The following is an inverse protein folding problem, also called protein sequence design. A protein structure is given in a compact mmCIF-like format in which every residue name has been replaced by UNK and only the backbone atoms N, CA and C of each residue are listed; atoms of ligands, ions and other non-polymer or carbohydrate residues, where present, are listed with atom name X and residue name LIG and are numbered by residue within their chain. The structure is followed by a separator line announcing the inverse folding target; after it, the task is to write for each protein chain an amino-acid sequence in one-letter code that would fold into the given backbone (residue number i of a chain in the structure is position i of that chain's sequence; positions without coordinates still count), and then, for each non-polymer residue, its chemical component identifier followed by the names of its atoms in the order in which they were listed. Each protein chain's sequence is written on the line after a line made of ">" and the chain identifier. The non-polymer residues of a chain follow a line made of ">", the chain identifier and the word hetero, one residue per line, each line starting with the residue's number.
data_IF_330914371086
#
_entry.id   IF_330914371086
#
_cell.length_a   1.000
_cell.length_b   1.000
_cell.length_c   1.000
_cell.angle_alpha   90.00
_cell.angle_beta   90.00
_cell.angle_gamma   90.00
#
_symmetry.space_group_name_H-M   'P 1'
#
loop_
_entity.id
_entity.type
_entity.pdbx_description
1 polymer ?
#
# COMPACT_ATOMS: atom_id res chain seq x y z
N UNK A 1 -21.53 16.14 38.91
CA UNK A 1 -21.16 17.41 38.14
C UNK A 1 -21.88 18.42 38.40
N UNK A 2 -21.29 19.96 38.83
CA UNK A 2 -22.15 20.72 38.47
C UNK A 2 -22.69 20.91 36.45
N UNK A 3 -24.08 20.95 36.58
CA UNK A 3 -24.71 20.83 35.16
C UNK A 3 -24.64 22.35 34.38
N UNK A 4 -24.52 23.32 34.73
CA UNK A 4 -24.04 24.84 34.28
C UNK A 4 -22.72 25.07 34.11
N UNK A 5 -21.69 24.64 33.26
CA UNK A 5 -20.39 25.32 32.69
C UNK A 5 -20.15 26.82 32.39
N UNK A 6 -19.60 27.90 33.54
CA UNK A 6 -19.42 28.65 32.47
C UNK A 6 -18.62 28.96 31.06
N UNK A 7 -19.10 30.36 30.44
CA UNK A 7 -18.45 30.30 28.81
C UNK A 7 -16.78 30.20 28.81
N UNK A 8 -16.38 30.41 29.84
CA UNK A 8 -14.71 29.97 29.71
C UNK A 8 -14.40 28.86 29.97
N UNK A 9 -14.93 28.04 31.12
CA UNK A 9 -14.78 26.92 31.21
C UNK A 9 -15.45 26.10 30.49
N UNK A 10 -16.35 25.93 29.30
CA UNK A 10 -16.83 25.41 27.90
C UNK A 10 -15.88 25.59 27.11
N UNK A 11 -15.13 26.87 26.93
CA UNK A 11 -14.13 26.93 25.62
C UNK A 11 -12.72 26.54 26.61
N UNK A 12 -12.51 26.02 27.36
CA UNK A 12 -11.11 25.63 27.94
C UNK A 12 -12.06 23.61 27.56
N UNK A 13 -12.73 23.35 28.18
CA UNK A 13 -12.71 22.22 28.11
C UNK A 13 -12.57 21.76 26.45
N UNK A 14 -13.36 22.56 25.58
CA UNK A 14 -13.70 22.23 24.52
C UNK A 14 -12.28 22.34 23.20
N UNK A 15 -11.66 23.30 24.09
CA UNK A 15 -9.94 23.16 23.21
C UNK A 15 -8.49 22.05 23.34
N UNK A 16 -9.28 21.66 24.65
CA UNK A 16 -8.73 20.27 24.54
C UNK A 16 -9.25 19.13 23.80
N UNK A 17 -9.73 19.05 23.30
CA UNK A 17 -10.62 18.47 22.89
C UNK A 17 -10.38 18.55 21.46
N UNK A 18 -10.21 20.07 21.04
CA UNK A 18 -9.82 20.39 19.77
C UNK A 18 -8.31 20.12 19.30
N UNK A 19 -7.83 20.51 20.36
CA UNK A 19 -6.11 20.44 20.27
C UNK A 19 -5.64 19.03 20.14
N UNK A 20 -6.57 18.11 20.61
CA UNK A 20 -5.95 16.36 20.22
C UNK A 20 -6.77 16.17 19.22
N UNK A 21 -7.57 16.62 18.36
CA UNK A 21 -8.08 16.52 16.94
C UNK A 21 -6.86 16.80 16.03
N UNK A 22 -6.84 18.57 16.29
CA UNK A 22 -5.70 19.11 15.18
C UNK A 22 -4.44 18.39 15.39
N UNK A 23 -3.82 18.61 16.26
CA UNK A 23 -2.28 17.67 16.42
C UNK A 23 -2.94 16.53 15.94
N UNK A 24 -3.23 15.31 16.10
CA UNK A 24 -3.67 14.24 15.20
C UNK A 24 -3.52 14.25 13.56
N UNK A 25 -4.28 15.17 13.00
CA UNK A 25 -4.20 15.32 11.73
C UNK A 25 -2.72 15.95 11.34
N UNK A 26 -1.92 17.17 11.99
CA UNK A 26 -0.82 17.80 11.84
C UNK A 26 0.40 16.57 11.99
N UNK A 27 0.07 15.81 12.85
CA UNK A 27 1.29 14.95 13.22
C UNK A 27 1.17 13.41 12.68
N UNK A 28 0.45 12.81 11.67
CA UNK A 28 0.00 11.68 11.21
C UNK A 28 1.37 11.07 10.67
N UNK A 29 2.72 11.30 11.05
CA UNK A 29 3.83 10.19 11.11
C UNK A 29 4.34 9.95 12.49
N UNK A 30 3.78 10.94 13.83
CA UNK A 30 4.49 10.69 14.67
C UNK A 30 3.80 11.07 15.95
N UNK A 31 2.98 9.72 16.30
CA UNK A 31 2.08 9.52 17.30
C UNK A 31 2.76 10.40 18.76
N UNK A 32 4.06 10.22 19.28
CA UNK A 32 4.27 10.98 20.36
C UNK A 32 3.92 12.30 20.64
N UNK A 33 3.91 12.78 19.52
CA UNK A 33 3.74 14.50 19.20
C UNK A 33 2.39 14.60 20.49
N UNK A 34 1.18 14.13 19.45
CA UNK A 34 -0.08 14.16 20.11
C UNK A 34 -0.50 13.30 21.36
N UNK A 35 0.02 12.60 22.33
CA UNK A 35 0.70 12.49 23.20
C UNK A 35 1.21 13.18 24.21
N UNK A 36 2.03 14.22 23.86
CA UNK A 36 2.77 14.94 24.49
C UNK A 36 1.90 16.29 24.62
N UNK A 37 1.15 16.20 23.88
CA UNK A 37 0.22 17.94 23.53
C UNK A 37 -0.57 17.89 24.74
N UNK A 38 -1.18 16.95 24.45
CA UNK A 38 -2.45 15.82 25.94
C UNK A 38 -1.89 16.08 27.37
N UNK A 39 -0.25 15.51 26.91
CA UNK A 39 -0.31 15.74 28.59
C UNK A 39 0.23 17.07 29.08
N UNK A 40 0.87 18.03 28.58
CA UNK A 40 1.06 19.06 28.06
C UNK A 40 0.14 19.56 28.95
N UNK A 41 -1.26 19.83 28.16
CA UNK A 41 -2.52 20.45 27.94
C UNK A 41 -2.92 19.87 29.69
N UNK A 42 -2.90 18.67 30.23
CA UNK A 42 -3.52 18.32 31.27
C UNK A 42 -2.83 18.65 32.57
N UNK A 43 -1.34 19.23 32.24
CA UNK A 43 0.24 19.43 33.17
C UNK A 43 -0.58 21.20 33.81
N UNK A 44 -0.64 21.62 32.54
CA UNK A 44 -1.55 23.13 32.54
C UNK A 44 -2.62 23.59 33.11
N UNK A 45 -3.78 22.56 32.96
CA UNK A 45 -4.81 22.45 33.74
C UNK A 45 -4.96 21.83 35.26
N UNK A 46 -3.93 21.03 35.59
CA UNK A 46 -3.87 20.59 36.95
C UNK A 46 -4.20 21.24 38.10
N UNK A 47 -4.37 22.52 37.76
CA UNK A 47 -4.98 23.21 38.98
C UNK A 47 -6.41 23.96 38.89
N UNK A 48 -6.83 23.54 37.67
CA UNK A 48 -8.19 24.10 37.90
C UNK A 48 -9.40 23.69 38.05
N UNK A 49 -10.68 24.34 38.13
CA UNK A 49 -11.57 23.78 38.77
C UNK A 49 -11.72 22.17 38.10
N UNK A 50 -12.72 21.66 38.94
CA UNK A 50 -12.77 19.80 39.11
C UNK A 50 -13.37 19.60 37.46
N UNK A 51 -13.97 20.07 36.78
CA UNK A 51 -14.81 20.05 35.05
C UNK A 51 -13.52 20.07 34.18
N UNK A 52 -12.93 21.04 34.61
CA UNK A 52 -11.60 21.62 33.15
C UNK A 52 -10.84 20.76 33.56
N UNK A 53 -10.33 20.75 34.49
CA UNK A 53 -9.11 18.81 35.24
C UNK A 53 -9.73 17.57 34.51
N UNK A 54 -10.88 17.31 35.02
CA UNK A 54 -11.48 16.46 34.66
C UNK A 54 -11.56 15.83 32.83
N UNK A 55 -11.93 16.83 32.17
CA UNK A 55 -11.96 16.35 30.69
C UNK A 55 -9.96 16.90 30.47
N UNK A 56 -9.45 17.42 30.59
CA UNK A 56 -8.00 17.53 30.31
C UNK A 56 -7.58 15.97 30.55
N UNK A 57 -7.57 15.54 31.59
CA UNK A 57 -7.08 14.01 32.19
C UNK A 57 -7.81 13.05 31.40
N UNK A 58 -9.04 13.21 30.80
CA UNK A 58 -10.02 12.27 30.12
C UNK A 58 -9.07 12.26 28.71
N UNK A 59 -8.54 13.26 27.96
CA UNK A 59 -8.21 13.40 26.50
C UNK A 59 -7.13 12.85 26.73
N UNK A 60 -6.20 12.94 27.94
CA UNK A 60 -4.95 12.65 27.77
C UNK A 60 -4.83 10.82 27.66
N UNK A 61 -5.76 10.65 28.60
CA UNK A 61 -5.92 9.26 28.86
C UNK A 61 -6.70 8.21 27.62
N UNK A 62 -7.09 8.89 27.05
CA UNK A 62 -7.94 8.12 25.85
C UNK A 62 -6.60 8.66 24.31
N UNK A 63 -5.55 9.25 25.03
CA UNK A 63 -4.54 9.06 23.65
C UNK A 63 -3.45 8.07 23.92
N UNK A 64 -3.34 7.46 25.24
CA UNK A 64 -2.29 6.47 25.41
C UNK A 64 -2.33 5.57 24.70
N UNK A 65 -3.84 4.84 24.70
CA UNK A 65 -3.94 3.60 24.25
C UNK A 65 -3.45 3.59 22.52
N UNK A 66 -4.17 4.91 21.77
CA UNK A 66 -3.52 4.65 20.54
C UNK A 66 -2.16 5.40 20.05
N UNK A 67 -1.68 6.05 21.06
CA UNK A 67 0.19 5.96 21.47
C UNK A 67 0.79 4.51 20.92
N UNK A 68 0.30 3.77 21.30
CA UNK A 68 1.16 2.37 20.92
C UNK A 68 0.70 1.50 19.77
N UNK A 69 -0.68 1.56 19.57
CA UNK A 69 -1.51 1.16 18.40
C UNK A 69 -0.68 2.50 17.04
N UNK A 70 -0.40 3.52 17.08
CA UNK A 70 0.00 4.23 16.18
C UNK A 70 1.82 4.30 16.03
N UNK A 71 2.23 3.92 16.83
CA UNK A 71 3.61 3.78 17.09
C UNK A 71 3.93 2.11 15.96
N UNK A 72 3.40 1.15 16.20
CA UNK A 72 3.00 0.27 15.86
C UNK A 72 2.76 -0.14 14.18
N UNK A 73 1.52 0.74 14.06
CA UNK A 73 1.04 1.18 12.30
C UNK A 73 2.26 1.91 11.91
N UNK A 74 3.00 3.15 12.45
CA UNK A 74 4.39 3.52 12.04
C UNK A 74 5.68 2.65 11.44
N UNK A 75 5.56 1.57 12.46
CA UNK A 75 6.86 0.35 12.16
C UNK A 75 6.32 -0.26 11.26
N UNK A 76 5.07 -0.33 11.36
CA UNK A 76 4.45 -1.48 10.00
C UNK A 76 4.39 -0.90 8.49
N UNK A 77 3.91 0.16 8.87
CA UNK A 77 4.31 1.28 7.34
C UNK A 77 5.32 1.16 6.53
N UNK A 78 6.22 1.62 7.89
CA UNK A 78 7.74 1.78 7.00
C UNK A 78 8.29 0.38 6.95
N UNK A 79 7.94 -0.26 7.33
CA UNK A 79 8.71 -1.81 6.66
C UNK A 79 7.88 -2.07 5.65
N UNK A 80 6.44 -1.87 5.48
CA UNK A 80 5.83 -2.18 4.14
C UNK A 80 6.66 -1.26 3.17
N UNK A 81 7.19 0.20 3.53
CA UNK A 81 7.30 0.91 2.00
C UNK A 81 8.88 0.81 1.83
N UNK A 82 9.74 0.48 2.85
CA UNK A 82 11.33 0.40 2.91
C UNK A 82 11.61 -0.75 3.07
N UNK A 83 10.80 -1.52 3.18
CA UNK A 83 11.62 -3.47 3.08
C UNK A 83 10.40 -4.45 2.20
N UNK A 84 11.11 -5.60 1.96
CA UNK A 84 10.61 -6.90 1.43
C UNK A 84 9.17 -7.42 2.01
N UNK A 85 8.98 -6.83 2.78
CA UNK A 85 7.44 -6.94 4.05
C UNK A 85 6.52 -7.26 2.85
N UNK A 86 5.89 -8.31 2.85
CA UNK A 86 4.39 -8.62 2.31
C UNK A 86 3.62 -8.43 3.33
N UNK A 87 2.73 -7.74 2.63
CA UNK A 87 0.97 -7.12 3.35
C UNK A 87 0.63 -8.47 3.61
N UNK A 88 0.45 -8.97 4.75
CA UNK A 88 0.08 -10.43 5.08
C UNK A 88 -1.64 -10.11 5.26
N UNK A 89 -2.53 -10.89 5.43
CA UNK A 89 -3.87 -10.61 6.15
C UNK A 89 -3.73 -10.20 7.39
N UNK A 90 -2.68 -10.12 8.38
CA UNK A 90 -2.79 -9.94 9.87
C UNK A 90 -2.48 -8.40 9.69
N UNK A 91 -1.30 -8.07 8.89
CA UNK A 91 -1.01 -6.66 8.79
C UNK A 91 -2.56 -6.35 8.30
N UNK A 92 -2.98 -6.30 7.54
CA UNK A 92 -4.26 -5.99 6.66
C UNK A 92 -5.19 -5.55 7.98
N UNK A 93 -5.53 -6.28 8.66
CA UNK A 93 -6.86 -7.00 9.79
C UNK A 93 -6.35 -5.39 10.67
N UNK A 94 -4.79 -5.85 11.16
CA UNK A 94 -4.28 -4.72 12.31
C UNK A 94 -4.34 -3.23 11.93
N UNK A 95 -4.39 -2.74 10.26
CA UNK A 95 -4.22 -1.48 10.30
C UNK A 95 -5.66 -0.99 9.89
N UNK A 96 -6.71 -1.93 9.64
CA UNK A 96 -8.64 -1.57 9.65
C UNK A 96 -8.99 -1.38 11.17
N UNK A 97 -7.90 -2.68 12.20
CA UNK A 97 -8.36 -2.24 13.81
C UNK A 97 -7.90 -0.82 14.12
N UNK A 98 -6.84 -0.29 13.72
CA UNK A 98 -5.95 0.60 14.32
C UNK A 98 -6.29 2.27 13.53
N UNK A 99 -6.94 1.83 12.28
CA UNK A 99 -7.90 2.97 11.39
C UNK A 99 -9.12 3.14 12.31
N UNK A 100 -9.97 2.42 12.40
CA UNK A 100 -11.33 2.11 13.18
C UNK A 100 -10.95 2.42 14.87
N UNK A 101 -10.20 2.19 15.55
CA UNK A 101 -9.99 2.96 16.94
C UNK A 101 -9.65 4.93 16.82
N UNK A 102 -8.77 5.37 16.02
CA UNK A 102 -8.68 6.03 15.68
C UNK A 102 -9.88 6.72 14.94
N UNK A 103 -10.37 6.48 14.09
CA UNK A 103 -11.86 7.19 13.65
C UNK A 103 -13.10 7.15 14.96
N UNK A 104 -12.86 6.28 15.55
CA UNK A 104 -13.76 6.35 16.89
C UNK A 104 -13.21 7.08 18.08
N UNK A 105 -12.40 7.52 18.09
CA UNK A 105 -11.57 8.37 18.85
C UNK A 105 -11.79 9.76 18.40
N UNK A 106 -12.03 10.23 16.94
CA UNK A 106 -11.93 11.62 16.44
C UNK A 106 -13.71 11.81 16.69
N UNK A 107 -14.48 10.84 16.69
CA UNK A 107 -16.08 10.70 16.57
C UNK A 107 -16.49 11.23 17.84
N UNK A 108 -16.00 10.04 18.86
CA UNK A 108 -16.01 10.07 20.65
C UNK A 108 -15.50 11.95 20.79
N UNK A 109 -14.58 12.16 20.67
CA UNK A 109 -13.78 13.50 20.62
C UNK A 109 -14.74 14.76 20.41
N UNK A 110 -15.55 14.02 19.23
CA UNK A 110 -16.58 15.54 18.65
C UNK A 110 -17.75 15.44 19.26
N UNK A 111 -18.28 14.30 19.60
CA UNK A 111 -19.12 14.04 20.78
C UNK A 111 -19.39 14.77 22.27
N UNK A 112 -17.71 14.63 22.62
CA UNK A 112 -17.69 15.00 23.99
C UNK A 112 -17.45 16.91 23.26
N UNK A 113 -17.23 17.52 22.45
CA UNK A 113 -17.25 19.00 22.14
C UNK A 113 -18.90 19.27 22.01
N UNK A 114 -19.50 18.61 21.17
CA UNK A 114 -21.09 18.70 20.90
C UNK A 114 -22.00 18.55 22.25
N UNK A 115 -21.45 17.50 23.46
CA UNK A 115 -21.91 17.33 24.08
C UNK A 115 -21.49 18.54 25.55
N UNK A 116 -20.31 19.28 25.85
CA UNK A 116 -20.07 20.07 26.54
C UNK A 116 -20.62 21.75 26.16
N UNK A 117 -21.11 21.88 24.74
CA UNK A 117 -21.10 23.03 24.33
C UNK A 117 -22.93 22.93 24.65
N UNK A 118 -23.61 22.33 25.12
CA UNK A 118 -24.75 21.90 25.03
C UNK A 118 -25.09 21.60 26.88
N UNK A 119 -23.87 21.94 27.70
CA UNK A 119 -24.27 21.43 28.72
C UNK A 119 -24.66 20.10 29.54
N UNK A 120 -24.42 19.47 28.35
CA UNK A 120 -24.23 17.53 29.23
C UNK A 120 -23.19 16.93 28.99
N UNK A 121 -23.85 16.04 29.97
CA UNK A 121 -22.63 15.17 31.31
C UNK A 121 -22.25 15.09 30.06
N UNK A 122 -20.81 14.06 30.21
CA UNK A 122 -20.15 13.38 29.10
C UNK A 122 -19.48 12.45 30.11
N UNK A 123 -19.93 11.21 29.48
CA UNK A 123 -19.01 9.71 29.79
C UNK A 123 -18.73 8.95 28.88
N UNK A 124 -17.49 8.82 28.51
CA UNK A 124 -16.60 7.83 27.99
C UNK A 124 -16.61 6.59 28.61
N UNK A 125 -17.34 5.47 27.65
CA UNK A 125 -16.92 4.46 28.82
C UNK A 125 -15.24 3.75 28.76
N UNK A 126 -15.15 3.06 29.84
CA UNK A 126 -13.24 2.76 30.00
C UNK A 126 -13.23 4.17 30.74
N UNK A 127 -12.47 4.86 29.92
CA UNK A 127 -11.81 6.16 30.07
C UNK A 127 -12.40 7.06 31.55
N UNK A 128 -13.73 7.56 31.08
CA UNK A 128 -14.36 8.34 32.46
C UNK A 128 -14.20 7.47 33.67
N UNK A 129 -14.71 6.80 34.15
CA UNK A 129 -14.17 5.97 35.59
C UNK A 129 -12.30 6.25 35.66
N UNK A 130 -11.12 5.57 35.25
CA UNK A 130 -10.00 5.99 35.24
C UNK A 130 -9.81 7.51 35.44
N UNK A 131 -10.32 8.68 34.65
CA UNK A 131 -10.21 9.76 34.92
C UNK A 131 -10.70 10.50 36.45
N UNK A 132 -12.18 9.70 36.84
CA UNK A 132 -12.71 9.77 37.93
C UNK A 132 -11.52 9.42 39.33
N UNK A 133 -10.93 8.77 38.93
CA UNK A 133 -9.75 7.90 40.23
C UNK A 133 -8.78 9.02 39.97
N UNK A 134 -8.20 9.48 39.08
CA UNK A 134 -7.27 10.14 38.63
C UNK A 134 -7.50 11.58 39.53
N UNK A 135 -8.86 12.19 39.09
CA UNK A 135 -8.71 13.56 39.55
C UNK A 135 -9.54 13.70 40.76
N UNK A 136 -10.33 12.81 41.37
CA UNK A 136 -11.15 12.86 42.82
C UNK A 136 -9.96 13.46 44.05
N UNK A 137 -10.36 14.59 44.32
CA UNK A 137 -9.30 14.54 45.99
C UNK A 137 -9.78 13.79 46.91
N UNK A 138 -10.23 13.46 46.78
CA UNK A 138 -11.16 12.59 47.94
C UNK A 138 -10.59 10.90 48.40
N UNK A 139 -9.71 10.80 47.02
CA UNK A 139 -9.29 9.24 47.71
C UNK A 139 -7.78 9.61 48.19
N UNK A 140 -6.41 11.17 48.11
CA UNK A 140 -4.98 10.91 47.96
C UNK A 140 -5.43 11.49 49.53
N UNK A 141 -6.30 11.84 50.11
CA UNK A 141 -6.63 12.84 51.07
C UNK A 141 -7.11 11.56 52.48
N UNK A 142 -8.53 10.49 52.26
CA UNK A 142 -8.53 9.47 52.00
C UNK A 142 -7.29 8.68 52.90
N UNK A 143 -6.48 8.28 51.90
CA UNK A 143 -5.43 7.30 52.17
C UNK A 143 -4.27 8.15 52.85
N UNK A 144 -3.94 9.41 52.73
CA UNK A 144 -3.01 10.06 53.89
C UNK A 144 -3.93 10.34 55.20
N UNK A 145 -4.59 10.53 55.22
CA UNK A 145 -5.58 10.45 56.71
C UNK A 145 -6.45 9.16 57.46
N UNK A 146 -6.03 8.09 56.35
CA UNK A 146 -6.59 6.95 56.50
C UNK A 146 -6.30 6.04 57.61
N UNK A 147 -5.82 6.18 58.46
CA UNK A 147 -5.56 4.98 59.54
C UNK A 147 -5.66 5.60 61.02
N UNK A 148 -6.89 6.65 61.05
CA UNK A 148 -6.72 6.74 62.62
C UNK A 148 -8.41 7.09 63.05
N UNK A 149 -9.16 7.14 61.70
CA UNK A 149 -10.55 7.47 61.70
C UNK A 149 -11.73 6.94 61.32
N UNK A 150 -11.53 5.52 60.53
CA UNK A 150 -12.19 4.79 59.89
C UNK A 150 -12.92 3.63 60.61
N UNK A 151 -13.16 3.71 61.67
CA UNK A 151 -13.70 1.78 62.47
C UNK A 151 -14.84 2.30 62.56
N UNK A 152 -15.80 3.18 62.57
CA UNK A 152 -16.95 3.35 63.25
C UNK A 152 -18.11 3.46 62.32
N UNK A 153 -17.55 4.01 60.43
CA UNK A 153 -19.35 4.85 59.72
C UNK A 153 -18.49 3.60 57.92
N UNK A 154 -19.69 2.65 57.68
CA UNK A 154 -19.86 2.50 56.50
C UNK A 154 -18.65 1.28 56.08
N UNK A 155 -18.99 -0.16 56.79
CA UNK A 155 -18.54 -0.95 55.96
C UNK A 155 -18.99 -1.80 54.77
N UNK A 156 -20.64 -1.42 54.77
CA UNK A 156 -21.27 -2.11 54.27
C UNK A 156 -21.03 -1.64 52.11
N UNK A 157 -21.32 -0.19 51.58
CA UNK A 157 -21.58 0.16 51.21
C UNK A 157 -19.92 0.46 50.15
N UNK A 158 -18.56 0.67 51.26
CA UNK A 158 -17.46 0.71 51.04
C UNK A 158 -16.93 -0.28 50.04
N UNK A 159 -17.17 -1.69 50.99
CA UNK A 159 -17.00 -3.03 50.30
C UNK A 159 -17.40 -3.08 48.91
N UNK A 160 -18.62 -2.88 48.45
CA UNK A 160 -19.63 -3.23 47.81
C UNK A 160 -19.37 -2.07 46.32
N UNK A 161 -18.66 -0.81 46.45
CA UNK A 161 -18.04 -0.39 45.36
C UNK A 161 -16.43 -0.18 44.99
N UNK A 162 -15.89 -0.93 46.18
CA UNK A 162 -14.24 -0.91 46.25
C UNK A 162 -14.05 -2.25 45.50
N UNK A 163 -15.10 -2.96 45.46
CA UNK A 163 -14.82 -4.72 45.06
C UNK A 163 -15.38 -4.39 43.45
N UNK A 164 -16.35 -3.48 43.19
CA UNK A 164 -16.52 -3.22 41.64
C UNK A 164 -15.37 -2.56 40.91
N UNK A 165 -14.62 -1.75 41.43
CA UNK A 165 -13.45 -0.88 40.88
C UNK A 165 -12.50 -1.91 40.56
N UNK A 166 -12.03 -2.52 42.02
CA UNK A 166 -11.25 -3.69 41.50
C UNK A 166 -11.77 -5.07 40.59
N UNK A 167 -12.63 -5.08 40.31
CA UNK A 167 -13.27 -6.47 39.40
C UNK A 167 -13.41 -5.49 38.01
N UNK A 168 -13.71 -4.40 37.77
CA UNK A 168 -13.82 -3.67 36.88
C UNK A 168 -11.82 -3.22 36.21
N UNK A 169 -11.20 -3.17 37.11
CA UNK A 169 -9.63 -3.27 37.20
C UNK A 169 -9.22 -4.67 36.48
N UNK A 170 -9.76 -5.42 37.16
CA UNK A 170 -8.77 -7.12 37.15
C UNK A 170 -9.66 -7.40 35.42
N UNK A 171 -11.18 -7.14 34.84
CA UNK A 171 -11.09 -7.14 33.99
C UNK A 171 -10.71 -6.53 32.70
N UNK A 172 -10.08 -4.84 33.09
CA UNK A 172 -9.40 -4.11 32.42
C UNK A 172 -8.41 -4.88 32.15
N UNK A 173 -7.61 -5.47 33.09
CA UNK A 173 -6.18 -6.16 33.37
C UNK A 173 -6.12 -7.37 32.43
N UNK A 174 -7.27 -8.21 32.85
CA UNK A 174 -7.57 -9.04 31.73
C UNK A 174 -7.86 -9.17 30.35
N UNK A 175 -8.41 -8.04 29.77
CA UNK A 175 -8.54 -7.74 28.52
C UNK A 175 -7.72 -7.19 27.80
N UNK A 176 -7.25 -6.11 28.79
CA UNK A 176 -5.59 -5.52 28.01
C UNK A 176 -4.49 -7.24 27.48
N UNK A 177 -4.49 -7.45 28.52
CA UNK A 177 -3.73 -8.90 28.73
C UNK A 177 -3.63 -9.65 27.94
N UNK A 178 -5.15 -10.15 27.41
CA UNK A 178 -5.99 -11.10 26.68
C UNK A 178 -5.72 -10.31 25.04
N UNK A 179 -5.66 -9.51 25.04
CA UNK A 179 -5.10 -8.31 23.39
C UNK A 179 -4.06 -8.49 23.23
N UNK A 180 -3.50 -8.56 24.56
CA UNK A 180 -1.78 -8.48 24.58
C UNK A 180 -1.15 -10.11 24.24
N UNK A 181 -1.68 -10.88 24.66
CA UNK A 181 -1.62 -12.45 24.60
C UNK A 181 -1.74 -13.03 23.09
N UNK A 182 -2.90 -12.19 22.29
CA UNK A 182 -3.63 -12.43 21.24
C UNK A 182 -2.83 -12.04 20.29
N UNK A 183 -2.19 -10.84 20.61
CA UNK A 183 -0.92 -10.18 19.97
C UNK A 183 0.24 -10.84 20.00
N UNK A 184 0.18 -11.48 21.02
CA UNK A 184 1.88 -12.22 20.97
C UNK A 184 1.85 -13.51 20.45
N UNK A 185 0.66 -14.43 21.40
CA UNK A 185 0.11 -15.64 20.53
C UNK A 185 -0.17 -16.09 19.42
N UNK A 186 -0.96 -15.18 18.90
CA UNK A 186 -0.18 -15.29 17.53
C UNK A 186 1.05 -14.91 16.57
N UNK A 187 1.59 -13.89 17.24
CA UNK A 187 3.25 -14.04 17.36
C UNK A 187 3.94 -15.20 17.34
N UNK A 188 3.62 -16.17 18.62
CA UNK A 188 4.85 -17.01 19.57
C UNK A 188 4.11 -18.20 19.01
N UNK A 189 4.53 -19.28 17.46
CA UNK A 189 4.34 -20.44 17.42
C UNK A 189 3.33 -21.10 16.80
N UNK A 190 2.91 -20.63 15.57
CA UNK A 190 2.35 -21.61 14.90
C UNK A 190 2.84 -20.12 13.69
N UNK A 191 3.73 -21.08 12.58
CA UNK A 191 3.90 -21.01 11.44
C UNK A 191 2.46 -21.44 10.68
N UNK A 192 1.77 -20.47 10.84
CA UNK A 192 0.13 -20.78 10.19
C UNK A 192 0.78 -21.02 9.17
N UNK A 193 0.17 -21.93 8.03
CA UNK A 193 0.18 -22.46 6.59
C UNK A 193 -0.57 -21.74 6.13
N UNK A 194 -0.73 -19.92 6.47
CA UNK A 194 -1.55 -19.38 5.68
C UNK A 194 -0.82 -18.74 4.29
N UNK A 195 -1.54 -19.67 3.28
CA UNK A 195 -0.90 -19.00 2.09
C UNK A 195 -0.47 -17.98 2.21
N UNK A 196 0.62 -17.60 1.61
CA UNK A 196 0.98 -16.12 1.49
C UNK A 196 0.51 -15.63 0.57
N UNK A 197 -0.57 -14.79 0.80
CA UNK A 197 -1.37 -14.04 0.35
C UNK A 197 -0.13 -12.72 -0.23
N UNK A 198 -0.04 -12.55 -1.07
CA UNK A 198 1.02 -11.94 -2.25
C UNK A 198 -0.17 -11.41 -2.89
N UNK A 199 -0.08 -9.93 -3.02
CA UNK A 199 -0.59 -9.17 -3.55
C UNK A 199 -0.22 -9.69 -4.75
N UNK A 200 0.84 -9.64 -5.49
CA UNK A 200 1.61 -10.41 -6.52
C UNK A 200 0.37 -11.40 -7.35
N UNK A 201 0.55 -12.66 -6.65
CA UNK A 201 -0.53 -13.81 -6.54
C UNK A 201 -1.86 -13.23 -6.97
N UNK A 202 -2.49 -12.22 -6.22
CA UNK A 202 -3.40 -11.93 -6.63
C UNK A 202 -4.20 -11.41 -8.03
N UNK A 203 -2.92 -9.97 -7.74
CA UNK A 203 -3.04 -9.49 -9.16
C UNK A 203 -3.06 -10.20 -10.45
N UNK A 204 -1.62 -11.16 -10.14
CA UNK A 204 -1.64 -12.23 -11.47
C UNK A 204 -3.02 -12.80 -11.90
N UNK A 205 -3.70 -13.57 -10.88
CA UNK A 205 -4.70 -14.12 -11.14
C UNK A 205 -5.62 -13.23 -12.15
N UNK A 206 -6.10 -12.16 -11.46
CA UNK A 206 -7.22 -11.46 -11.90
C UNK A 206 -6.92 -10.82 -13.60
N UNK A 207 -5.45 -10.49 -13.85
CA UNK A 207 -5.07 -10.35 -14.83
C UNK A 207 -5.20 -11.23 -16.18
N UNK A 208 -4.18 -12.62 -15.56
CA UNK A 208 -4.81 -13.81 -16.02
C UNK A 208 -6.13 -14.41 -16.78
N UNK A 209 -6.95 -14.06 -15.88
CA UNK A 209 -8.74 -13.78 -16.21
C UNK A 209 -9.11 -13.26 -17.18
N UNK A 210 -8.57 -11.81 -17.05
CA UNK A 210 -8.89 -10.52 -18.34
C UNK A 210 -8.16 -10.95 -19.39
N UNK A 211 -6.81 -11.56 -19.26
CA UNK A 211 -6.13 -12.04 -20.55
C UNK A 211 -7.00 -12.96 -21.56
N UNK A 212 -7.25 -14.27 -20.63
CA UNK A 212 -7.95 -15.37 -21.22
C UNK A 212 -9.01 -15.29 -21.77
N UNK A 213 -9.88 -14.36 -21.36
CA UNK A 213 -10.73 -13.62 -22.40
C UNK A 213 -11.02 -13.19 -23.82
N UNK A 214 -9.58 -12.70 -23.45
CA UNK A 214 -9.35 -11.88 -25.05
C UNK A 214 -8.19 -12.54 -26.03
N UNK A 215 -7.31 -13.52 -25.69
CA UNK A 215 -6.36 -14.10 -26.22
C UNK A 215 -6.46 -15.01 -27.39
N UNK A 216 -5.67 -14.64 -27.94
CA UNK A 216 -5.86 -15.59 -29.30
C UNK A 216 -5.32 -16.41 -29.01
N UNK A 217 -5.42 -17.71 -29.75
CA UNK A 217 -5.02 -19.47 -29.29
C UNK A 217 -4.54 -19.94 -30.11
N UNK A 218 -4.64 -19.19 -31.81
CA UNK A 218 -3.88 -20.07 -32.88
C UNK A 218 -2.44 -20.13 -32.59
N UNK A 219 -1.58 -21.24 -32.49
CA UNK A 219 -0.65 -21.97 -32.86
C UNK A 219 0.47 -21.20 -33.66
N UNK A 220 -0.54 -21.07 -34.84
CA UNK A 220 0.78 -20.49 -35.76
C UNK A 220 0.82 -18.62 -36.38
N UNK A 221 0.52 -18.09 -34.83
CA UNK A 221 0.62 -16.35 -34.48
C UNK A 221 1.25 -16.50 -33.08
N UNK A 222 1.05 -17.66 -32.41
CA UNK A 222 1.69 -17.83 -31.12
C UNK A 222 2.88 -18.05 -30.71
N UNK A 223 3.20 -19.08 -31.49
CA UNK A 223 4.56 -19.76 -31.91
C UNK A 223 5.74 -19.27 -32.20
N UNK A 224 5.99 -18.56 -33.37
CA UNK A 224 6.38 -17.33 -32.99
C UNK A 224 7.36 -16.44 -32.03
N UNK A 225 6.20 -15.83 -31.62
CA UNK A 225 6.35 -14.72 -30.76
C UNK A 225 7.05 -15.83 -29.00
N UNK A 226 6.64 -17.15 -28.66
CA UNK A 226 7.30 -17.56 -27.98
C UNK A 226 8.34 -18.53 -27.91
N UNK A 227 9.06 -18.38 -29.43
CA UNK A 227 10.65 -19.12 -30.05
C UNK A 227 11.22 -17.91 -30.07
N UNK A 228 10.94 -16.47 -30.23
CA UNK A 228 11.44 -15.02 -29.99
C UNK A 228 11.74 -15.27 -28.34
N UNK A 229 10.89 -15.04 -27.52
CA UNK A 229 11.24 -14.85 -26.30
C UNK A 229 11.86 -16.31 -25.80
N UNK A 230 11.98 -17.49 -26.14
CA UNK A 230 12.70 -18.33 -25.34
C UNK A 230 14.25 -18.72 -25.83
N UNK A 231 14.34 -17.96 -27.30
CA UNK A 231 15.48 -18.12 -27.46
C UNK A 231 16.19 -16.72 -26.98
N UNK A 232 15.65 -15.89 -26.49
CA UNK A 232 16.29 -14.50 -25.74
C UNK A 232 16.80 -14.60 -24.89
N UNK A 233 15.82 -15.43 -23.46
CA UNK A 233 15.56 -16.09 -22.35
C UNK A 233 17.11 -17.20 -22.55
N UNK A 234 17.12 -17.68 -23.47
CA UNK A 234 18.15 -19.01 -23.38
C UNK A 234 19.37 -18.63 -23.08
N UNK A 235 19.49 -17.45 -24.91
CA UNK A 235 20.90 -17.11 -24.71
C UNK A 235 21.58 -16.04 -23.45
N UNK A 236 20.51 -15.98 -22.95
CA UNK A 236 21.25 -14.81 -22.01
C UNK A 236 21.06 -15.87 -20.47
N UNK A 237 20.90 -16.64 -20.41
CA UNK A 237 20.60 -17.72 -19.08
C UNK A 237 19.85 -17.41 -18.36
N UNK A 238 18.64 -16.87 -18.65
CA UNK A 238 17.01 -16.37 -17.57
C UNK A 238 16.32 -17.45 -18.10
N UNK A 239 15.03 -17.09 -16.94
CA UNK A 239 14.28 -18.45 -16.72
C UNK A 239 12.86 -18.14 -17.76
N UNK A 240 12.40 -18.98 -18.51
CA UNK A 240 11.30 -18.84 -19.29
C UNK A 240 10.22 -17.85 -19.10
N UNK A 241 9.86 -17.20 -20.27
CA UNK A 241 8.41 -16.02 -19.96
C UNK A 241 7.27 -16.80 -20.61
N UNK A 242 6.35 -16.51 -19.90
CA UNK A 242 4.71 -16.68 -20.27
C UNK A 242 4.37 -15.27 -21.66
N UNK A 243 4.58 -16.14 -23.03
CA UNK A 243 3.96 -15.22 -24.22
C UNK A 243 2.42 -15.35 -24.29
N UNK A 244 1.73 -14.23 -24.04
CA UNK A 244 0.18 -14.18 -24.38
C UNK A 244 -0.15 -13.30 -25.86
N UNK A 245 -0.41 -13.35 -26.67
CA UNK A 245 -1.32 -12.94 -27.77
C UNK A 245 -2.70 -12.24 -27.35
N UNK A 246 -2.70 -11.01 -27.54
CA UNK A 246 -4.17 -10.60 -27.34
C UNK A 246 -4.42 -9.57 -28.73
N UNK A 247 -5.66 -9.93 -28.98
CA UNK A 247 -6.05 -9.24 -30.27
C UNK A 247 -6.46 -7.31 -29.89
N UNK A 248 -5.81 -6.54 -30.12
CA UNK A 248 -5.67 -5.59 -30.39
C UNK A 248 -4.91 -4.73 -31.02
N UNK A 249 -5.66 -3.54 -31.54
CA UNK A 249 -4.93 -2.68 -32.79
C UNK A 249 -3.91 -1.92 -32.28
N UNK A 250 -4.02 -1.02 -30.72
CA UNK A 250 -3.03 -0.52 -30.48
C UNK A 250 -1.78 -1.55 -30.17
N UNK A 251 -0.93 -0.63 -31.08
CA UNK A 251 0.73 -1.02 -30.64
C UNK A 251 1.10 -1.09 -29.60
N UNK A 252 1.13 -2.10 -28.83
CA UNK A 252 1.78 -2.29 -27.26
C UNK A 252 2.03 -3.23 -27.37
N UNK A 253 3.11 -3.89 -26.25
CA UNK A 253 3.43 -4.85 -25.74
C UNK A 253 3.83 -4.45 -24.20
N UNK A 254 2.90 -5.72 -22.72
CA UNK A 254 3.64 -5.46 -21.56
C UNK A 254 3.93 -6.47 -21.15
N UNK A 255 4.73 -6.35 -19.63
CA UNK A 255 5.34 -7.50 -18.90
C UNK A 255 3.95 -7.13 -17.41
N UNK A 256 3.63 -8.32 -16.80
CA UNK A 256 3.66 -8.26 -15.17
C UNK A 256 3.69 -9.26 -14.47
N UNK A 257 3.38 -9.55 -13.21
CA UNK A 257 3.98 -10.69 -12.07
C UNK A 257 3.18 -11.62 -13.22
N UNK A 258 4.16 -12.48 -12.34
CA UNK A 258 4.30 -14.26 -12.79
C UNK A 258 5.27 -14.77 -14.04
N UNK A 259 6.10 -13.50 -14.51
CA UNK A 259 7.00 -13.83 -15.71
C UNK A 259 6.21 -13.66 -17.17
N UNK A 260 5.10 -12.99 -17.34
CA UNK A 260 3.72 -12.81 -17.58
C UNK A 260 3.94 -11.88 -19.18
N UNK A 261 4.26 -12.03 -20.82
CA UNK A 261 4.53 -10.90 -21.16
C UNK A 261 3.28 -11.13 -22.20
N UNK A 262 2.32 -9.85 -22.37
CA UNK A 262 1.90 -9.67 -23.19
C UNK A 262 1.68 -9.13 -24.60
N UNK A 263 1.59 -9.71 -25.52
CA UNK A 263 1.95 -8.48 -27.15
C UNK A 263 0.45 -8.50 -27.53
N UNK A 264 0.34 -7.52 -28.18
CA UNK A 264 -1.04 -7.16 -28.72
C UNK A 264 -0.75 -6.67 -30.65
N UNK A 265 -1.89 -7.51 -31.16
CA UNK A 265 -1.41 -7.40 -32.52
C UNK A 265 -1.39 -6.58 -33.12
N UNK A 266 -1.57 -5.09 -33.01
CA UNK A 266 -0.70 -3.94 -33.35
C UNK A 266 -0.05 -3.70 -33.42
N UNK A 267 0.87 -4.35 -31.96
CA UNK A 267 2.42 -4.07 -32.45
C UNK A 267 3.14 -5.26 -33.44
N UNK A 268 2.72 -6.51 -34.13
CA UNK A 268 3.04 -7.14 -35.13
C UNK A 268 2.66 -6.62 -36.08
N UNK A 269 1.88 -6.40 -36.57
CA UNK A 269 1.30 -5.00 -37.66
C UNK A 269 2.58 -4.20 -37.81
N UNK A 270 2.81 -2.92 -36.83
CA UNK A 270 3.79 -1.96 -36.83
C UNK A 270 5.09 -2.26 -36.88
N UNK A 271 5.52 -3.71 -36.21
CA UNK A 271 7.10 -3.79 -36.93
C UNK A 271 7.59 -3.80 -38.42
N UNK A 272 8.46 -3.50 -38.77
CA UNK A 272 8.92 -3.69 -40.47
C UNK A 272 9.55 -4.61 -40.30
N UNK A 273 10.59 -4.97 -39.46
CA UNK A 273 11.43 -5.81 -39.26
C UNK A 273 11.09 -7.21 -38.04
N UNK A 274 11.78 -8.26 -38.04
CA UNK A 274 11.59 -9.18 -37.36
C UNK A 274 12.51 -8.70 -36.04
N UNK A 275 13.48 -8.21 -35.76
CA UNK A 275 14.31 -7.59 -34.85
C UNK A 275 13.89 -6.33 -34.03
N UNK A 276 13.09 -5.97 -34.81
CA UNK A 276 12.15 -4.70 -33.83
C UNK A 276 11.26 -5.42 -32.86
N UNK A 277 10.28 -6.54 -33.55
CA UNK A 277 9.49 -7.23 -32.41
C UNK A 277 10.20 -7.91 -31.66
N UNK A 278 11.61 -8.13 -31.75
CA UNK A 278 12.49 -9.30 -30.66
C UNK A 278 12.99 -8.58 -29.47
N UNK A 279 13.32 -6.98 -30.26
CA UNK A 279 13.79 -6.03 -28.98
C UNK A 279 12.54 -5.26 -28.18
N UNK A 280 11.78 -5.46 -28.75
CA UNK A 280 10.54 -5.20 -27.57
C UNK A 280 10.56 -6.05 -26.46
N UNK A 281 10.40 -6.75 -27.55
CA UNK A 281 9.91 -8.73 -26.41
C UNK A 281 11.44 -8.67 -25.42
N UNK A 282 12.20 -8.13 -25.88
CA UNK A 282 13.78 -8.37 -24.94
C UNK A 282 13.76 -7.08 -23.45
N UNK A 283 12.94 -5.77 -24.44
CA UNK A 283 12.82 -4.61 -23.35
C UNK A 283 11.66 -5.20 -22.46
N UNK A 284 10.39 -5.87 -22.73
CA UNK A 284 9.38 -6.60 -21.24
C UNK A 284 10.22 -7.51 -20.68
N UNK A 285 11.04 -8.43 -21.24
CA UNK A 285 11.66 -9.69 -20.28
C UNK A 285 12.41 -8.85 -19.60
N UNK A 286 13.40 -7.78 -19.57
CA UNK A 286 13.77 -6.82 -18.70
C UNK A 286 13.16 -6.59 -17.90
N UNK A 287 11.88 -6.13 -18.19
CA UNK A 287 10.81 -5.29 -16.92
C UNK A 287 10.49 -6.74 -16.01
N UNK A 288 10.44 -7.54 -16.66
CA UNK A 288 10.37 -9.18 -15.60
C UNK A 288 11.62 -9.40 -14.92
N UNK A 289 12.37 -9.58 -15.20
CA UNK A 289 13.50 -9.65 -14.71
C UNK A 289 14.17 -8.91 -13.46
N UNK A 290 13.62 -7.60 -13.92
CA UNK A 290 14.04 -6.59 -12.66
C UNK A 290 12.72 -6.80 -11.91
N UNK A 291 11.70 -6.81 -11.78
CA UNK A 291 10.94 -6.81 -11.11
C UNK A 291 9.95 -5.31 -11.33
N UNK A 292 10.07 -4.55 -12.05
CA UNK A 292 9.93 -3.54 -12.49
C UNK A 292 8.40 -2.81 -12.28
N UNK A 293 7.48 -3.77 -12.80
CA UNK A 293 6.01 -3.80 -12.17
C UNK A 293 5.84 -3.98 -10.88
N UNK A 294 6.51 -5.11 -10.05
CA UNK A 294 5.98 -5.24 -8.76
C UNK A 294 6.83 -4.17 -7.78
N UNK A 295 7.62 -4.21 -8.20
CA UNK A 295 8.40 -2.59 -7.52
C UNK A 295 7.57 -1.53 -7.53
N UNK A 296 6.96 -1.36 -8.96
CA UNK A 296 6.48 0.40 -8.85
C UNK A 296 4.97 0.11 -8.48
N UNK A 297 4.32 -1.53 -8.13
CA UNK A 297 3.23 -1.27 -8.06
C UNK A 297 3.77 -0.98 -5.97
N UNK A 298 4.20 -1.45 -5.48
CA UNK A 298 5.01 -1.60 -4.66
C UNK A 298 5.13 -0.12 -3.42
N UNK A 299 5.26 0.50 -4.95
CA UNK A 299 5.74 2.23 -4.38
C UNK A 299 4.30 3.09 -4.51
N UNK A 300 3.91 2.46 -5.53
CA UNK A 300 2.74 3.44 -5.90
C UNK A 300 1.23 2.65 -5.28
N UNK A 301 1.17 1.82 -5.17
CA UNK A 301 0.36 0.72 -4.26
C UNK A 301 0.50 1.53 -2.69
N UNK A 302 -0.42 2.43 -2.44
CA UNK A 302 -1.26 3.17 -1.37
C UNK A 302 -1.71 2.29 -1.11
N UNK A 303 -3.14 3.18 0.51
CA UNK A 303 -3.63 2.21 0.91
C UNK A 303 -4.72 1.99 0.38
N UNK A 304 -5.30 2.52 -0.67
CA UNK A 304 -5.96 2.41 -2.09
C UNK A 304 -6.39 0.92 -2.68
N UNK A 305 -5.51 0.94 -2.98
CA UNK A 305 -5.53 -0.73 -3.98
C UNK A 305 -5.50 -1.84 -2.66
N UNK A 306 -5.57 -1.47 -1.59
CA UNK A 306 -5.64 -2.27 -0.04
C UNK A 306 -7.16 -2.51 -0.02
N UNK A 307 -7.85 -1.07 0.26
CA UNK A 307 -9.06 -0.79 0.01
C UNK A 307 -10.49 -1.32 -0.39
N UNK A 308 -10.16 -1.21 -2.10
CA UNK A 308 -10.46 -1.46 -3.20
C UNK A 308 -10.40 -2.97 -3.59
N UNK A 309 -9.42 -3.58 -3.04
CA UNK A 309 -9.21 -5.46 -2.92
C UNK A 309 -10.19 -5.58 -2.02
N UNK A 310 -10.11 -5.22 -0.64
CA UNK A 310 -10.93 -5.75 0.58
C UNK A 310 -12.50 -5.11 0.38
N UNK A 311 -12.69 -4.33 -0.47
CA UNK A 311 -14.09 -3.74 -0.36
C UNK A 311 -14.77 -4.49 -1.99
N UNK A 312 -13.67 -5.15 -2.66
CA UNK A 312 -14.16 -6.20 -3.36
C UNK A 312 -14.64 -5.33 -5.48
N UNK A 313 -14.32 -4.31 -5.17
CA UNK A 313 -14.09 -3.20 -6.01
C UNK A 313 -12.99 -3.45 -7.20
N UNK A 314 -13.01 -4.21 -8.06
CA UNK A 314 -11.67 -4.59 -9.09
C UNK A 314 -11.54 -4.02 -10.02
N UNK A 315 -12.58 -3.15 -10.80
CA UNK A 315 -12.61 -2.29 -11.59
C UNK A 315 -11.66 -1.15 -12.16
N UNK A 316 -11.33 -0.60 -10.57
CA UNK A 316 -10.48 0.65 -10.22
C UNK A 316 -9.38 -0.10 -9.98
N UNK A 317 -8.92 -1.19 -9.84
CA UNK A 317 -7.80 -1.41 -9.71
C UNK A 317 -6.73 -2.33 -10.73
N UNK A 318 -7.93 -3.20 -12.02
CA UNK A 318 -6.88 -3.68 -13.04
C UNK A 318 -7.11 -1.89 -13.93
N UNK A 319 -7.82 -1.05 -14.13
CA UNK A 319 -7.25 0.31 -14.89
C UNK A 319 -6.31 0.99 -13.96
N UNK A 320 -5.78 1.10 -12.85
CA UNK A 320 -4.55 1.38 -12.19
C UNK A 320 -3.43 0.69 -12.33
N UNK A 321 -3.78 -0.37 -12.10
CA UNK A 321 -2.47 -1.45 -12.88
C UNK A 321 -2.21 -1.43 -14.52
N UNK A 322 -2.69 -1.12 -15.09
CA UNK A 322 -3.06 -1.33 -16.51
C UNK A 322 -1.69 0.32 -16.58
N UNK A 323 -2.85 1.20 -16.05
CA UNK A 323 -1.56 2.45 -15.83
C UNK A 323 -0.22 2.14 -15.25
N UNK A 324 1.41 1.29 -15.55
CA UNK A 324 2.14 0.98 -14.81
C UNK A 324 2.90 2.24 -15.13
N UNK A 325 2.95 3.11 -14.30
CA UNK A 325 3.70 4.40 -14.09
C UNK A 325 5.01 4.17 -13.67
N UNK A 326 6.15 3.25 -14.85
CA UNK A 326 7.89 3.11 -14.65
C UNK A 326 8.19 3.82 -14.10
N UNK A 327 9.31 3.94 -13.27
CA UNK A 327 9.85 5.22 -13.78
C UNK A 327 11.04 5.64 -14.67
N UNK A 328 11.39 6.49 -15.48
CA UNK A 328 12.54 6.68 -16.18
C UNK A 328 13.70 6.35 -16.24
N UNK A 329 13.67 5.76 -14.60
CA UNK A 329 15.29 4.93 -14.35
C UNK A 329 14.97 3.47 -14.85
N UNK A 330 13.58 2.91 -14.80
CA UNK A 330 13.17 1.35 -15.31
C UNK A 330 13.10 1.62 -16.63
N UNK A 331 13.35 2.17 -17.44
CA UNK A 331 13.36 2.12 -18.49
C UNK A 331 14.08 2.44 -19.23
N UNK A 332 15.14 2.94 -18.91
CA UNK A 332 16.75 3.17 -19.53
C UNK A 332 17.37 1.44 -19.13
N UNK A 333 17.14 1.19 -18.07
CA UNK A 333 17.75 -0.14 -17.34
C UNK A 333 16.79 -1.18 -18.05
N UNK A 334 15.65 -1.19 -18.97
CA UNK A 334 14.89 -2.27 -19.33
C UNK A 334 15.56 -2.54 -21.23
N UNK A 335 15.85 -0.75 -21.66
CA UNK A 335 16.65 0.12 -22.90
C UNK A 335 17.70 -0.86 -22.91
N UNK A 336 18.52 -0.68 -21.77
CA UNK A 336 20.14 -1.43 -22.15
C UNK A 336 20.46 -2.42 -21.83
N UNK A 337 19.27 -3.40 -21.22
CA UNK A 337 19.58 -4.54 -21.30
C UNK A 337 18.58 -5.31 -22.25
N UNK A 338 17.83 -5.12 -23.20
CA UNK A 338 17.00 -5.56 -24.50
C UNK A 338 18.63 -5.11 -25.43
N UNK A 339 19.20 -4.24 -25.35
CA UNK A 339 20.13 -4.10 -26.28
C UNK A 339 21.67 -5.15 -25.99
N UNK A 340 21.42 -5.21 -24.70
CA UNK A 340 22.66 -6.81 -23.96
C UNK A 340 21.88 -8.07 -24.47
N UNK A 341 20.35 -7.97 -24.47
CA UNK A 341 20.05 -9.42 -24.59
C UNK A 341 20.38 -9.72 -25.98
N UNK A 342 19.78 -9.19 -27.22
CA UNK A 342 19.97 -8.64 -28.69
C UNK A 342 21.15 -9.16 -28.62
N UNK A 343 21.96 -8.65 -28.54
CA UNK A 343 23.38 -8.93 -28.76
C UNK A 343 24.03 -10.16 -28.36
N UNK A 344 23.84 -10.72 -26.75
CA UNK A 344 24.40 -11.76 -26.76
C UNK A 344 23.26 -13.44 -27.22
N UNK A 345 21.94 -13.11 -27.60
CA UNK A 345 21.48 -13.90 -28.59
C UNK A 345 21.88 -14.12 -29.93
N UNK A 346 22.65 -12.64 -30.23
CA UNK A 346 23.43 -12.77 -32.18
C UNK A 346 22.44 -11.74 -32.70
N UNK A 347 21.61 -10.95 -32.29
CA UNK A 347 20.45 -10.65 -33.00
C UNK A 347 20.68 -9.00 -33.54
N UNK A 348 20.74 -7.82 -34.12
CA UNK A 348 20.70 -6.81 -34.26
C UNK A 348 20.26 -6.22 -33.02
N UNK A 349 21.17 -5.47 -32.11
CA UNK A 349 20.54 -4.94 -31.05
C UNK A 349 19.78 -3.39 -31.13
N UNK A 350 19.96 -2.78 -32.57
CA UNK A 350 19.65 -1.67 -33.05
C UNK A 350 17.81 -1.55 -33.45
N UNK A 351 17.56 -2.76 -33.37
CA UNK A 351 15.64 -2.90 -33.74
C UNK A 351 15.04 -2.07 -32.71
N UNK A 352 15.27 -1.76 -31.40
CA UNK A 352 14.72 -1.36 -30.25
C UNK A 352 14.76 0.55 -30.64
N UNK A 353 16.34 0.96 -31.17
CA UNK A 353 16.07 2.37 -31.53
C UNK A 353 15.55 2.62 -33.13
N UNK A 354 15.39 2.08 -33.68
CA UNK A 354 14.60 2.08 -35.51
C UNK A 354 13.43 2.03 -34.41
N UNK A 355 12.52 0.76 -33.87
CA UNK A 355 11.52 1.23 -33.37
C UNK A 355 10.95 2.26 -32.61
N UNK A 356 11.80 2.96 -31.37
CA UNK A 356 11.43 3.94 -31.11
C UNK A 356 11.23 5.12 -31.73
N UNK A 357 12.17 5.33 -32.83
CA UNK A 357 12.28 6.93 -34.15
C UNK A 357 11.05 6.46 -34.70
N UNK A 358 10.71 5.29 -35.64
CA UNK A 358 9.74 5.41 -36.29
C UNK A 358 8.56 5.91 -35.74
N UNK A 359 8.39 5.62 -34.39
CA UNK A 359 6.90 5.68 -33.69
C UNK A 359 7.17 6.83 -32.92
N UNK A 360 7.86 7.71 -32.81
CA UNK A 360 8.48 9.17 -32.56
C UNK A 360 8.24 10.21 -33.72
N UNK A 361 8.30 9.88 -35.00
CA UNK A 361 8.66 11.05 -36.22
C UNK A 361 6.88 11.01 -36.30
N UNK A 362 5.92 10.11 -36.50
CA UNK A 362 5.02 10.10 -36.54
C UNK A 362 4.10 11.27 -36.10
N UNK A 363 3.88 12.34 -36.45
CA UNK A 363 2.49 13.06 -35.98
C UNK A 363 1.36 12.59 -36.24
N UNK A 364 0.97 11.82 -35.06
CA UNK A 364 0.04 11.30 -35.14
C UNK A 364 -0.19 11.34 -33.94
N UNK A 365 -0.90 11.81 -33.37
CA UNK A 365 -1.69 11.99 -32.73
C UNK A 365 -3.08 10.58 -31.83
N UNK A 366 -2.48 9.68 -32.18
CA UNK A 366 -3.14 8.06 -31.55
C UNK A 366 -2.18 7.24 -30.60
N UNK A 367 -2.12 7.61 -29.49
CA UNK A 367 -2.82 6.71 -28.90
C UNK A 367 -2.02 5.29 -29.02
N UNK A 368 -1.26 5.24 -27.59
CA UNK A 368 -0.97 4.19 -26.38
C UNK A 368 0.04 3.03 -26.69
N UNK A 369 1.09 3.89 -27.95
CA UNK A 369 2.36 3.43 -27.36
C UNK A 369 3.49 3.88 -26.28
N UNK A 370 3.43 5.06 -26.31
CA UNK A 370 4.01 6.57 -25.55
C UNK A 370 3.10 6.61 -24.05
N UNK A 371 1.48 5.59 -24.09
CA UNK A 371 1.21 6.13 -22.22
C UNK A 371 1.84 5.54 -21.39
N UNK A 372 2.22 4.03 -21.77
CA UNK A 372 2.90 3.42 -20.77
C UNK A 372 4.71 3.40 -21.06
N UNK A 373 4.82 3.64 -21.80
CA UNK A 373 6.65 4.00 -22.13
C UNK A 373 6.86 4.96 -22.61
N UNK A 374 6.67 6.12 -22.20
CA UNK A 374 6.83 7.63 -22.76
C UNK A 374 8.55 7.84 -23.82
N UNK A 375 8.20 7.50 -25.07
CA UNK A 375 9.68 7.86 -25.49
C UNK A 375 10.58 9.31 -25.34
N UNK A 376 11.83 9.37 -25.55
CA UNK A 376 12.36 10.23 -24.92
C UNK A 376 13.65 10.13 -25.71
N UNK A 377 14.33 11.34 -26.53
CA UNK A 377 15.56 11.68 -26.82
C UNK A 377 16.49 11.05 -26.05
N UNK A 378 16.16 11.15 -25.07
CA UNK A 378 17.58 10.81 -23.83
C UNK A 378 17.33 9.12 -24.36
N UNK A 379 16.42 8.30 -24.24
CA UNK A 379 16.65 6.71 -24.15
C UNK A 379 17.29 6.81 -25.55
N UNK A 380 16.98 6.73 -26.49
CA UNK A 380 17.39 7.21 -27.99
C UNK A 380 19.51 7.26 -27.89
N UNK A 381 19.46 8.13 -27.15
CA UNK A 381 20.87 8.77 -27.17
C UNK A 381 21.40 7.63 -26.17
N UNK A 382 20.97 6.95 -25.12
CA UNK A 382 22.00 6.13 -24.02
C UNK A 382 21.76 4.31 -24.81
N UNK A 383 20.95 3.95 -25.34
CA UNK A 383 20.76 2.99 -26.49
C UNK A 383 21.73 2.92 -27.84
N UNK A 384 21.73 4.09 -28.32
CA UNK A 384 23.04 4.64 -29.50
C UNK A 384 24.45 4.34 -28.31
N UNK A 385 24.64 4.90 -27.51
CA UNK A 385 25.74 4.86 -26.81
C UNK A 385 26.30 3.38 -26.68
N UNK A 386 25.06 2.83 -25.63
CA UNK A 386 25.27 1.37 -25.70
C UNK A 386 25.82 0.44 -26.49
N UNK A 387 24.62 0.23 -27.55
CA UNK A 387 25.50 -0.19 -29.38
C UNK A 387 26.29 -0.26 -29.49
N UNK A 388 26.82 1.05 -29.31
CA UNK A 388 28.46 1.31 -29.66
C UNK A 388 29.55 0.19 -29.05
N UNK A 389 29.14 0.29 -27.80
CA UNK A 389 29.62 -0.71 -26.81
C UNK A 389 29.79 -1.98 -26.54
N UNK A 390 28.57 -2.71 -27.19
CA UNK A 390 28.30 -4.31 -27.84
C UNK A 390 28.92 -5.08 -28.87
N UNK A 391 29.78 -3.99 -29.89
CA UNK A 391 30.32 -4.70 -30.66
C UNK A 391 29.62 -4.95 -31.91
N UNK A 392 30.10 -5.16 -33.40
CA UNK A 392 29.41 -5.19 -34.35
C UNK A 392 29.99 -6.83 -34.35
N UNK A 393 28.68 -7.10 -34.31
CA UNK A 393 28.87 -8.85 -34.71
C UNK A 393 28.37 -8.98 -35.99
N UNK A 394 28.32 -10.53 -36.91
CA UNK A 394 27.70 -10.88 -37.52
C UNK A 394 26.10 -11.31 -36.85
N UNK A 395 24.99 -10.76 -37.00
CA UNK A 395 23.84 -11.12 -36.65
C UNK A 395 22.95 -11.66 -37.70
N UNK A 396 22.20 -12.72 -36.94
CA UNK A 396 21.57 -13.36 -37.61
C UNK A 396 19.83 -12.87 -37.53
N UNK A 397 19.22 -13.88 -38.33
CA UNK A 397 17.60 -13.22 -37.59
C UNK A 397 17.16 -15.52 -37.97
N UNK A 398 15.92 -14.80 -36.88
CA UNK A 398 15.45 -16.44 -36.32
C UNK A 398 14.33 -16.78 -37.45
N UNK A 399 13.42 -16.02 -38.15
CA UNK A 399 12.50 -16.31 -39.47
C UNK A 399 13.43 -15.73 -40.40
N UNK A 400 13.41 -16.52 -41.59
CA UNK A 400 13.68 -15.77 -43.07
C UNK A 400 12.51 -14.36 -43.62
N UNK A 401 13.13 -13.91 -44.47
CA UNK A 401 12.25 -12.38 -44.56
C UNK A 401 10.96 -12.65 -45.18
N UNK A 402 10.77 -13.94 -45.97
CA UNK A 402 9.21 -14.71 -46.22
C UNK A 402 8.57 -15.11 -45.11
N UNK A 403 8.97 -15.72 -44.14
CA UNK A 403 8.82 -16.50 -42.84
C UNK A 403 8.35 -15.08 -41.72
N UNK A 404 8.90 -14.21 -42.40
CA UNK A 404 8.55 -12.71 -41.31
C UNK A 404 6.94 -12.37 -41.83
N UNK A 405 6.83 -12.27 -43.24
CA UNK A 405 5.95 -11.94 -44.05
C UNK A 405 5.19 -12.42 -43.77
N UNK A 406 5.04 -13.65 -43.89
CA UNK A 406 4.03 -14.74 -43.54
C UNK A 406 3.37 -14.52 -42.36
N UNK A 407 4.00 -14.77 -41.28
CA UNK A 407 3.52 -14.72 -39.93
C UNK A 407 2.89 -13.32 -39.44
N UNK A 408 3.18 -12.10 -40.40
CA UNK A 408 2.75 -11.00 -39.83
C UNK A 408 1.50 -11.07 -40.87
N UNK A 409 1.39 -11.53 -42.17
CA UNK A 409 -0.11 -11.89 -42.62
C UNK A 409 -1.26 -12.67 -42.35
N UNK A 410 -0.80 -13.72 -41.30
CA UNK A 410 -1.63 -14.47 -40.44
C UNK A 410 -1.96 -13.52 -39.45
N UNK A 411 -1.37 -12.75 -38.74
CA UNK A 411 -1.76 -11.59 -37.56
C UNK A 411 -2.52 -10.94 -38.01
N UNK A 412 -2.69 -10.48 -39.22
CA UNK A 412 -3.33 -9.39 -40.40
C UNK A 412 -4.78 -9.90 -40.81
N UNK A 413 -4.61 -11.28 -40.93
CA UNK A 413 -6.09 -11.87 -41.09
C UNK A 413 -7.04 -12.82 -40.64
N UNK A 414 -6.44 -11.97 -38.54
CA UNK A 414 -6.97 -12.44 -37.90
C UNK A 414 -8.75 -11.69 -38.01
N UNK A 415 -10.18 -12.43 -37.83
CA UNK A 415 -10.68 -11.68 -38.03
C UNK A 415 -11.28 -10.29 -36.71
N UNK A 416 -11.80 -9.47 -37.06
CA UNK A 416 -12.13 -8.54 -36.29
C UNK A 416 -13.18 -7.95 -35.82
#
# INVERSE_FOLDING_TARGET
>A
MKTDLNSNEKELVINGYLMSLAVFVTTMPIPIINLLANLYYCISYRKSEYVVRWHAYNSFLSQVPLFFINSFTWCVVWKVLWSEWTLSLWIISYLVIAFLLNAGEIISSVICCIRVSRNKEVKVPFISPLTDVLVEKKSWNRWKNGWEDVSQLHEENAVASQNKILNDFAWCTFFISVIFILILGIGTKQQWNIPKFSIESLLEKLMIQDIESKQITDEQCIEPLKNMAATICEKNGLDSVNIYLVKNEEVNAYAFSGRNVVVYTGLIKDCEKENELMAVLGHEIAHVEKKHVIKSIKRNVGIRVLLSAFLGNYADITTMLSMNYLSKENEIEADLLSVEYMSNAGFDPSGLVDFLKRTSDEKLDKMNILSDHPTTQKRITKLNEKIKHVGQKQYGTLLSSEEWVNFKNKVKDLPY
#
